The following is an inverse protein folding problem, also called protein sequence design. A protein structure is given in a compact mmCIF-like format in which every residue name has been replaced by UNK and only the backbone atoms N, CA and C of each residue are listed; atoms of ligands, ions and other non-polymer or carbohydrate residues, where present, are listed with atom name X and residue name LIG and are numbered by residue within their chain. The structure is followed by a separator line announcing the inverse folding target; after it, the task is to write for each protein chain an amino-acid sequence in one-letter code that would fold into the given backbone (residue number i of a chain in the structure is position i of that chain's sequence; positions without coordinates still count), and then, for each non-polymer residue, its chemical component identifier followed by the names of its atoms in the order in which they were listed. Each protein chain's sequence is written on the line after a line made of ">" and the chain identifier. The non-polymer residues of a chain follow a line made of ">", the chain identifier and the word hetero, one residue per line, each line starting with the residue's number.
data_IF_921784854902
#
_entry.id   IF_921784854902
#
_cell.length_a   1.000
_cell.length_b   1.000
_cell.length_c   1.000
_cell.angle_alpha   90.00
_cell.angle_beta   90.00
_cell.angle_gamma   90.00
#
_symmetry.space_group_name_H-M   'P 1'
#
loop_
_entity.id
_entity.type
_entity.pdbx_description
1 polymer ?
#
# COMPACT_ATOMS: atom_id res chain seq x y z
N UNK A 1 -20.98 -26.15 -7.94
CA UNK A 1 -20.95 -25.07 -6.36
C UNK A 1 -19.30 -24.16 -6.37
N UNK A 2 -19.56 -23.23 -6.41
CA UNK A 2 -18.24 -22.38 -7.17
C UNK A 2 -18.34 -21.80 -4.79
N UNK A 3 -16.60 -22.66 -4.63
CA UNK A 3 -16.62 -22.53 -3.29
C UNK A 3 -15.27 -21.17 -3.61
N UNK A 4 -16.01 -20.11 -2.48
CA UNK A 4 -15.09 -19.30 -1.70
C UNK A 4 -13.57 -19.30 -2.05
N UNK A 5 -13.19 -18.77 -2.56
CA UNK A 5 -11.39 -18.90 -2.32
C UNK A 5 -10.79 -18.08 -0.78
N UNK A 6 -9.92 -19.21 -0.47
CA UNK A 6 -9.64 -18.97 1.01
C UNK A 6 -8.50 -17.90 0.88
N UNK A 7 -9.01 -16.86 2.37
CA UNK A 7 -8.50 -15.58 2.38
C UNK A 7 -6.82 -15.66 2.71
N UNK A 8 -5.95 -15.06 2.01
CA UNK A 8 -4.26 -14.84 1.84
C UNK A 8 -4.05 -14.38 3.57
N UNK A 9 -3.19 -15.06 3.81
CA UNK A 9 -2.54 -15.06 4.93
C UNK A 9 -2.07 -13.29 5.57
N UNK A 10 -1.61 -13.31 6.68
CA UNK A 10 -0.97 -11.80 7.52
C UNK A 10 0.18 -11.24 6.34
N UNK A 11 -0.10 -9.91 5.26
CA UNK A 11 0.92 -9.37 5.29
C UNK A 11 2.12 -8.79 5.60
N UNK A 12 3.48 -7.99 5.16
CA UNK A 12 3.67 -7.05 5.51
C UNK A 12 4.29 -6.24 4.35
N UNK A 13 4.47 -4.80 4.50
CA UNK A 13 5.28 -4.04 3.95
C UNK A 13 6.50 -3.98 4.42
N UNK A 14 7.68 -4.99 3.47
CA UNK A 14 8.94 -5.39 3.99
C UNK A 14 9.83 -4.17 3.35
N UNK A 15 9.58 -3.75 2.53
CA UNK A 15 10.68 -2.16 2.05
C UNK A 15 9.26 -0.99 1.60
N UNK A 16 10.23 0.42 2.23
CA UNK A 16 9.30 0.85 1.83
C UNK A 16 10.14 2.22 1.75
N UNK A 17 9.78 3.41 1.12
CA UNK A 17 10.86 4.45 0.86
C UNK A 17 9.62 5.46 0.60
N UNK A 18 9.99 7.02 -0.07
CA UNK A 18 9.30 7.97 0.18
C UNK A 18 7.63 7.87 -1.09
N UNK A 19 7.91 6.87 -2.32
CA UNK A 19 7.34 6.42 -3.33
C UNK A 19 6.40 5.48 -3.65
N UNK A 20 7.28 4.30 -2.85
CA UNK A 20 7.03 3.30 -2.94
C UNK A 20 6.73 2.07 -1.73
N UNK A 21 5.94 1.32 -2.31
CA UNK A 21 5.82 -0.05 -0.80
C UNK A 21 5.37 -1.31 -1.45
N UNK A 22 6.12 -1.96 -1.19
CA UNK A 22 6.80 -3.26 -1.32
C UNK A 22 6.31 -4.46 -0.33
N UNK A 23 4.85 -5.19 -0.71
CA UNK A 23 3.92 -5.87 0.00
C UNK A 23 4.54 -7.43 -0.10
N UNK A 24 4.76 -7.50 1.01
CA UNK A 24 4.83 -9.34 1.28
C UNK A 24 3.86 -10.03 1.81
N UNK A 25 3.39 -11.30 1.56
CA UNK A 25 2.49 -12.02 1.88
C UNK A 25 2.35 -13.10 1.88
N UNK A 26 2.21 -13.81 3.34
CA UNK A 26 1.86 -15.63 2.90
C UNK A 26 0.26 -16.08 1.88
N UNK A 27 0.87 -17.25 1.77
CA UNK A 27 -0.15 -17.74 0.87
C UNK A 27 -1.47 -18.00 2.01
N UNK A 28 -3.12 -18.32 1.53
CA UNK A 28 -4.03 -18.82 2.79
C UNK A 28 -3.36 -20.41 3.38
N UNK A 29 -3.98 -20.21 4.53
CA UNK A 29 -3.74 -21.38 5.63
C UNK A 29 -5.28 -21.68 6.48
N UNK A 30 -6.10 -22.99 5.47
CA UNK A 30 -5.95 -23.53 5.56
C UNK A 30 -5.25 -23.32 3.44
N UNK A 31 -4.60 -24.15 2.98
CA UNK A 31 -4.61 -24.04 1.45
C UNK A 31 -6.05 -23.67 0.81
N UNK A 32 -6.26 -23.31 -0.26
CA UNK A 32 -7.33 -23.33 -1.31
C UNK A 32 -7.20 -23.25 -2.24
N UNK A 33 -8.45 -23.04 -3.36
CA UNK A 33 -7.73 -23.18 -4.83
C UNK A 33 -8.78 -21.66 -4.96
N UNK A 34 -7.00 -21.46 -5.67
CA UNK A 34 -6.98 -19.84 -6.36
C UNK A 34 -6.23 -19.86 -7.83
N UNK A 35 -6.74 -18.60 -8.64
CA UNK A 35 -5.80 -18.99 -9.79
C UNK A 35 -4.33 -18.42 -9.40
N UNK A 36 -5.07 -16.25 -8.98
CA UNK A 36 -4.24 -15.59 -8.58
C UNK A 36 -4.56 -14.51 -7.68
N UNK A 37 -3.51 -13.51 -7.26
CA UNK A 37 -3.46 -13.12 -6.18
C UNK A 37 -4.05 -11.36 -6.92
N UNK A 38 -5.28 -10.76 -6.49
CA UNK A 38 -5.67 -9.67 -6.83
C UNK A 38 -4.98 -8.45 -5.36
N UNK A 39 -4.27 -7.59 -5.50
CA UNK A 39 -3.54 -6.56 -4.67
C UNK A 39 -3.71 -4.86 -5.16
N UNK A 40 -4.80 -4.54 -4.23
CA UNK A 40 -4.65 -2.80 -4.25
C UNK A 40 -4.38 -1.75 -2.99
N UNK A 41 -4.03 -0.79 -4.02
CA UNK A 41 -3.64 0.08 -2.67
C UNK A 41 -4.73 1.63 -2.78
N UNK A 42 -5.13 2.07 -1.93
CA UNK A 42 -6.24 2.99 -1.83
C UNK A 42 -5.71 4.06 -0.83
N UNK A 43 -5.37 5.15 -1.26
CA UNK A 43 -5.62 6.18 -0.14
C UNK A 43 -7.22 6.70 0.60
N UNK A 44 -6.77 6.53 2.42
CA UNK A 44 -8.04 7.01 2.98
C UNK A 44 -9.41 7.45 2.39
N UNK A 45 -8.55 8.54 1.86
CA UNK A 45 -9.72 9.66 1.12
C UNK A 45 -9.96 9.16 -0.33
N UNK A 46 -9.74 7.89 -0.91
CA UNK A 46 -10.45 7.13 -1.86
C UNK A 46 -12.18 7.16 -1.88
N UNK A 47 -13.16 8.12 -2.96
CA UNK A 47 -14.07 7.73 -2.56
C UNK A 47 -14.09 6.16 -3.51
N UNK A 48 -14.21 5.23 -2.71
CA UNK A 48 -14.64 3.71 -2.89
C UNK A 48 -16.39 4.06 -3.28
N UNK A 49 -16.72 4.33 -4.71
CA UNK A 49 -17.71 4.29 -5.27
C UNK A 49 -18.25 2.86 -5.13
N UNK A 50 -18.96 2.74 -3.85
CA UNK A 50 -19.74 1.28 -3.69
C UNK A 50 -20.41 1.07 -4.72
N UNK A 51 -20.74 -0.55 -5.08
CA UNK A 51 -21.86 -0.83 -6.20
C UNK A 51 -21.61 -0.95 -7.91
N UNK A 52 -21.25 -1.81 -8.08
CA UNK A 52 -21.41 -1.90 -9.86
C UNK A 52 -22.83 -1.88 -10.07
N UNK A 53 -23.44 -0.78 -10.81
CA UNK A 53 -24.40 -0.43 -11.68
C UNK A 53 -24.31 0.80 -11.74
N UNK A 54 -23.72 0.68 -13.41
CA UNK A 54 -23.35 1.54 -14.72
C UNK A 54 -23.04 2.80 -14.14
N UNK A 55 -21.64 3.52 -13.56
CA UNK A 55 -21.18 4.60 -14.22
C UNK A 55 -19.92 4.51 -15.41
N UNK A 56 -20.12 5.02 -16.30
CA UNK A 56 -19.11 5.08 -16.65
C UNK A 56 -18.02 5.75 -16.59
N UNK A 57 -16.43 4.38 -16.42
CA UNK A 57 -15.07 5.59 -16.15
C UNK A 57 -15.53 7.23 -15.74
N UNK A 58 -15.10 7.11 -14.83
CA UNK A 58 -14.63 8.12 -14.26
C UNK A 58 -13.83 7.84 -13.01
N UNK A 59 -12.36 7.93 -13.32
CA UNK A 59 -11.12 7.46 -12.97
C UNK A 59 -11.63 8.59 -11.35
N UNK A 60 -12.32 8.87 -10.50
CA UNK A 60 -12.37 9.75 -9.46
C UNK A 60 -11.42 9.19 -8.11
N UNK A 61 -9.61 8.81 -8.23
CA UNK A 61 -8.76 8.61 -7.13
C UNK A 61 -7.56 9.67 -8.05
N UNK A 62 -7.13 10.75 -7.06
CA UNK A 62 -5.41 11.25 -8.06
C UNK A 62 -4.62 10.44 -8.06
N UNK A 63 -3.55 10.71 -9.33
CA UNK A 63 -2.80 9.76 -9.63
C UNK A 63 -1.29 9.49 -8.67
N UNK A 64 -2.29 9.07 -7.39
CA UNK A 64 -1.09 8.91 -6.17
C UNK A 64 -0.78 7.70 -6.30
N UNK A 65 -0.72 7.21 -7.49
CA UNK A 65 -0.05 5.32 -7.58
C UNK A 65 0.18 5.43 -9.45
N UNK A 66 1.20 4.51 -9.54
CA UNK A 66 0.51 4.50 -11.33
C UNK A 66 -0.02 3.23 -11.17
N UNK A 67 -0.05 2.32 -10.18
CA UNK A 67 -1.16 1.10 -10.65
C UNK A 67 -1.51 0.61 -8.91
N UNK A 68 -3.01 0.91 -9.13
CA UNK A 68 -3.26 0.79 -7.97
C UNK A 68 -4.17 -0.25 -7.88
N UNK A 69 -4.14 -1.47 -9.09
CA UNK A 69 -4.74 -2.95 -8.65
C UNK A 69 -3.43 -3.40 -9.40
N UNK A 70 -2.90 -4.76 -8.58
CA UNK A 70 -1.83 -5.53 -9.57
C UNK A 70 -2.28 -6.96 -9.08
N UNK A 71 -2.01 -7.51 -10.24
CA UNK A 71 -2.41 -8.93 -10.65
C UNK A 71 -1.04 -10.02 -10.50
N UNK A 72 -1.29 -11.12 -9.46
CA UNK A 72 0.22 -11.69 -9.17
C UNK A 72 -0.43 -13.44 -9.11
N UNK A 73 0.22 -13.84 -10.30
CA UNK A 73 -0.10 -15.30 -10.26
C UNK A 73 0.01 -16.25 -9.55
N UNK A 74 -0.14 -17.51 -8.81
CA UNK A 74 0.39 -18.13 -7.95
C UNK A 74 1.33 -19.13 -8.38
N UNK A 75 2.57 -18.66 -7.61
CA UNK A 75 4.00 -19.15 -8.05
C UNK A 75 3.97 -20.86 -7.01
N UNK A 76 4.06 -22.15 -8.01
CA UNK A 76 4.38 -23.48 -7.94
C UNK A 76 3.51 -24.20 -6.82
N UNK A 77 3.79 -25.46 -6.25
CA UNK A 77 2.79 -25.72 -4.97
C UNK A 77 4.30 -26.73 -4.31
N UNK A 78 4.15 -26.34 -3.21
CA UNK A 78 3.35 -25.77 -2.30
C UNK A 78 3.79 -24.29 -2.44
N UNK A 79 2.74 -23.19 -2.64
CA UNK A 79 3.05 -21.84 -2.64
C UNK A 79 3.82 -21.52 -1.71
N UNK A 80 5.31 -20.36 -1.75
CA UNK A 80 5.95 -19.51 -1.51
C UNK A 80 5.27 -18.21 -1.03
N UNK A 81 5.55 -17.56 -0.46
CA UNK A 81 5.35 -15.97 0.13
C UNK A 81 5.28 -15.31 -1.49
N UNK A 82 4.25 -14.74 -1.78
CA UNK A 82 4.31 -13.44 -2.76
C UNK A 82 4.19 -12.21 -2.62
N UNK A 83 4.85 -11.41 -3.43
CA UNK A 83 5.17 -9.83 -3.25
C UNK A 83 4.53 -9.37 -4.29
N UNK A 84 3.91 -7.76 -4.44
CA UNK A 84 4.18 -7.09 -5.43
C UNK A 84 4.41 -5.41 -5.15
N UNK A 85 4.78 -4.97 -5.58
CA UNK A 85 5.50 -3.19 -5.17
C UNK A 85 4.45 -2.47 -6.17
N UNK A 86 4.26 -1.31 -5.48
CA UNK A 86 3.60 0.31 -5.37
C UNK A 86 4.48 1.16 -5.83
N UNK A 87 4.25 1.30 -6.95
CA UNK A 87 5.53 2.89 -7.23
C UNK A 87 4.41 3.87 -7.49
N UNK A 88 5.49 5.34 -7.55
CA UNK A 88 4.70 6.75 -7.80
C UNK A 88 3.74 7.17 -6.85
N UNK A 89 3.89 6.76 -5.44
CA UNK A 89 3.32 7.15 -4.02
C UNK A 89 3.39 8.30 -3.66
N UNK A 90 2.70 8.93 -3.01
CA UNK A 90 2.84 10.57 -2.78
C UNK A 90 3.62 10.19 -0.81
N UNK A 91 5.30 11.08 -0.59
CA UNK A 91 5.76 10.87 0.26
C UNK A 91 4.81 11.28 1.80
N UNK A 92 5.00 10.19 2.53
CA UNK A 92 4.11 10.47 3.81
C UNK A 92 2.78 10.69 3.86
N UNK A 93 2.17 10.02 3.02
CA UNK A 93 0.71 9.46 2.32
C UNK A 93 0.66 8.51 3.53
N UNK A 94 -0.77 8.09 3.73
CA UNK A 94 -1.44 6.79 4.50
C UNK A 94 -1.83 5.91 2.96
N UNK A 95 -1.96 5.20 3.08
CA UNK A 95 -2.48 4.11 2.63
C UNK A 95 -3.37 2.70 2.53
N UNK A 96 -4.54 2.07 2.34
CA UNK A 96 -4.77 1.31 2.68
C UNK A 96 -4.58 -0.07 1.85
N UNK A 97 -3.81 -0.91 2.09
CA UNK A 97 -3.63 -2.11 0.65
C UNK A 97 -4.39 -3.31 1.27
N UNK A 98 -4.89 -4.06 0.00
CA UNK A 98 -5.65 -5.10 0.18
C UNK A 98 -5.04 -6.08 -0.14
N UNK A 99 -5.01 -7.43 0.22
CA UNK A 99 -4.61 -8.82 -0.51
C UNK A 99 -5.81 -9.28 -0.74
N UNK A 100 -6.39 -10.12 -1.92
CA UNK A 100 -7.44 -11.44 -1.97
C UNK A 100 -6.60 -12.51 -3.28
N UNK A 101 -7.38 -13.40 -2.88
CA UNK A 101 -7.01 -14.46 -3.66
C UNK A 101 -8.47 -14.58 -4.94
N UNK A 102 -7.94 -15.17 -5.89
CA UNK A 102 -9.35 -14.97 -7.25
C UNK A 102 -9.17 -16.59 -7.67
N UNK A 103 -10.50 -16.86 -7.58
CA UNK A 103 -10.55 -18.25 -8.68
C UNK A 103 -12.20 -17.66 -9.08
N UNK A 104 -11.62 -16.90 -10.31
CA UNK A 104 -12.92 -16.62 -11.16
C UNK A 104 -14.31 -17.33 -11.38
N UNK A 105 -15.56 -16.93 -11.19
CA UNK A 105 -15.72 -15.10 -10.90
C UNK A 105 -15.53 -14.60 -9.10
N UNK A 106 -15.20 -16.07 -8.26
CA UNK A 106 -15.14 -15.86 -6.95
C UNK A 106 -14.17 -14.83 -6.43
N UNK A 107 -13.94 -14.60 -5.50
CA UNK A 107 -12.65 -13.32 -4.78
C UNK A 107 -13.14 -13.57 -3.05
N UNK A 108 -11.99 -13.78 -2.43
CA UNK A 108 -12.06 -14.14 -1.39
C UNK A 108 -12.60 -12.55 -0.43
N UNK A 109 -12.48 -13.00 0.95
CA UNK A 109 -12.21 -11.40 1.95
C UNK A 109 -10.93 -11.69 1.67
N UNK A 110 -11.05 -9.61 1.49
CA UNK A 110 -9.39 -9.14 1.84
C UNK A 110 -8.26 -9.32 3.06
N UNK A 111 -7.52 -9.50 3.02
CA UNK A 111 -6.47 -9.03 3.86
C UNK A 111 -6.47 -7.63 3.90
N UNK A 112 -6.54 -6.98 5.21
CA UNK A 112 -6.40 -5.79 4.90
C UNK A 112 -4.97 -4.83 5.54
N UNK A 113 -4.52 -3.82 5.62
CA UNK A 113 -3.50 -2.90 6.40
C UNK A 113 -3.34 -1.31 6.11
N UNK A 114 -3.16 -0.78 7.11
CA UNK A 114 -2.91 0.70 6.48
C UNK A 114 -0.98 0.99 6.23
N UNK A 115 -0.81 1.46 6.02
CA UNK A 115 0.72 1.48 5.65
C UNK A 115 0.99 3.06 5.30
N UNK A 116 2.13 3.56 5.68
CA UNK A 116 2.25 5.09 5.13
C UNK A 116 4.11 5.04 4.28
N UNK A 117 3.57 5.92 3.46
CA UNK A 117 5.33 6.19 2.66
C UNK A 117 6.22 6.67 3.94
N UNK A 118 7.50 7.03 3.40
CA UNK A 118 8.34 8.00 3.89
C UNK A 118 8.71 9.31 3.84
N UNK A 119 7.41 10.71 4.82
CA UNK A 119 7.97 11.41 4.69
C UNK A 119 9.45 11.79 3.72
N UNK A 120 8.97 13.04 2.94
CA UNK A 120 10.22 13.82 2.55
C UNK A 120 10.93 14.43 3.71
N UNK A 121 12.13 14.43 3.57
CA UNK A 121 13.38 15.01 4.50
C UNK A 121 13.02 16.73 4.59
N UNK A 122 13.23 16.91 5.88
CA UNK A 122 13.01 18.44 6.00
C UNK A 122 14.47 19.28 5.58
N UNK A 123 14.10 20.45 5.32
CA UNK A 123 15.37 21.08 4.87
C UNK A 123 16.03 22.10 5.99
N UNK A 124 17.35 22.70 5.69
CA UNK A 124 18.14 23.35 6.16
C UNK A 124 17.68 23.68 7.71
N UNK A 125 18.32 21.81 8.30
CA UNK A 125 18.22 21.81 9.58
C UNK A 125 19.48 22.90 10.65
N UNK A 126 19.14 23.56 11.13
CA UNK A 126 19.75 24.45 11.92
C UNK A 126 19.71 25.03 13.69
N UNK A 127 20.67 25.37 14.19
CA UNK A 127 20.53 25.65 15.68
C UNK A 127 20.94 26.88 15.48
N UNK A 128 20.52 28.11 15.84
CA UNK A 128 21.30 29.62 15.19
C UNK A 128 21.63 29.93 16.73
N UNK A 129 22.81 30.38 16.76
CA UNK A 129 23.35 30.80 17.67
C UNK A 129 23.01 31.64 19.08
N UNK A 130 22.01 32.40 18.22
CA UNK A 130 21.33 33.41 19.75
C UNK A 130 20.92 32.78 20.54
N UNK A 131 20.03 31.40 20.16
CA UNK A 131 19.09 30.68 21.18
C UNK A 131 20.04 29.35 21.62
N UNK A 132 21.41 29.46 21.50
CA UNK A 132 22.45 28.62 22.16
C UNK A 132 22.33 28.81 23.71
N UNK A 133 22.64 28.10 24.49
CA UNK A 133 22.62 28.09 26.18
C UNK A 133 23.47 26.60 26.77
N UNK A 134 24.26 26.24 27.71
CA UNK A 134 24.53 25.41 28.37
C UNK A 134 23.64 24.55 28.24
N UNK A 135 22.21 24.70 28.55
CA UNK A 135 21.18 23.79 28.87
C UNK A 135 20.56 23.40 28.01
N UNK A 136 19.99 24.57 27.00
CA UNK A 136 18.96 24.72 26.04
C UNK A 136 19.56 25.32 24.91
N UNK A 137 18.58 24.63 23.88
CA UNK A 137 19.19 25.04 22.00
C UNK A 137 17.52 24.90 21.60
N UNK A 138 17.57 25.71 20.57
CA UNK A 138 16.37 26.16 19.79
C UNK A 138 16.97 25.36 18.64
N UNK A 139 16.24 24.04 17.85
CA UNK A 139 16.23 23.78 16.44
C UNK A 139 15.36 24.58 15.45
N UNK A 140 15.48 24.80 13.77
CA UNK A 140 14.51 25.26 13.16
C UNK A 140 15.12 24.83 11.93
N UNK A 141 13.96 24.29 11.10
CA UNK A 141 14.29 24.27 9.72
C UNK A 141 13.33 24.53 8.78
N UNK A 142 13.47 23.98 7.42
CA UNK A 142 12.41 24.63 6.25
C UNK A 142 11.69 23.32 6.27
N UNK A 143 10.24 23.60 5.45
CA UNK A 143 9.56 22.04 4.96
C UNK A 143 10.41 21.51 3.36
N UNK A 144 9.82 20.13 3.22
CA UNK A 144 10.62 19.92 2.44
C UNK A 144 10.47 20.51 0.91
N UNK A 145 11.15 20.21 -0.02
CA UNK A 145 10.90 20.96 -1.48
C UNK A 145 10.30 19.73 -2.32
N UNK A 146 8.83 19.94 -3.11
CA UNK A 146 8.44 19.11 -3.61
C UNK A 146 9.10 18.79 -5.17
N UNK A 147 9.47 17.51 -5.20
CA UNK A 147 10.75 17.04 -6.68
C UNK A 147 9.42 16.59 -7.29
#
# INVERSE_FOLDING_TARGET
>A
MFLEPNTPGKFIVWFRNETTLLVLWQPPYPPGFYTHYKVSILPPDACTTGSVLFVRQVSILPPDARDSELYVEKEGEPPGPAQAAFKGLVPGRAYNISVQTVSEPEISAPTTAQYRTVPLRPRNVTAPPQYLSETSFRVAWLPPLDE
#
